data_IF_991382359500
#
_entry.id   IF_991382359500
#
_cell.length_a   1.000
_cell.length_b   1.000
_cell.length_c   1.000
_cell.angle_alpha   90.00
_cell.angle_beta   90.00
_cell.angle_gamma   90.00
#
_symmetry.space_group_name_H-M   'P 1'
#
loop_
_entity.id
_entity.type
_entity.pdbx_description
1 polymer ?
#
# COMPACT_ATOMS: atom_id res chain seq x y z
N UNK A 1 -26.56 -8.02 20.50
CA UNK A 1 -25.53 -8.51 19.85
C UNK A 1 -24.95 -8.05 18.28
N UNK A 2 -24.01 -6.95 18.55
CA UNK A 2 -23.44 -6.71 17.64
C UNK A 2 -23.58 -7.39 16.41
N UNK A 3 -24.40 -7.10 15.50
CA UNK A 3 -23.91 -7.98 13.56
C UNK A 3 -22.98 -8.18 13.34
N UNK A 4 -21.78 -7.06 13.24
CA UNK A 4 -20.59 -7.10 12.93
C UNK A 4 -19.75 -7.71 13.50
N UNK A 5 -19.80 -8.11 14.86
CA UNK A 5 -18.98 -9.36 15.59
C UNK A 5 -18.93 -10.74 15.20
N UNK A 6 -20.25 -10.81 14.73
CA UNK A 6 -20.96 -12.37 14.33
C UNK A 6 -20.13 -12.09 12.95
N UNK A 7 -20.10 -11.45 11.71
CA UNK A 7 -19.86 -11.74 10.79
C UNK A 7 -18.24 -11.46 10.53
N UNK A 8 -18.05 -11.05 11.86
CA UNK A 8 -16.20 -11.09 11.24
C UNK A 8 -15.93 -12.26 11.81
N UNK A 9 -15.95 -12.86 13.21
CA UNK A 9 -15.73 -13.96 13.55
C UNK A 9 -16.03 -15.18 12.22
N UNK A 10 -17.33 -15.15 11.44
CA UNK A 10 -17.56 -15.79 10.38
C UNK A 10 -16.65 -15.43 9.50
N UNK A 11 -15.57 -15.10 9.22
CA UNK A 11 -14.77 -14.57 7.89
C UNK A 11 -15.53 -13.53 6.94
N UNK A 12 -16.51 -13.08 6.99
CA UNK A 12 -17.30 -12.76 5.89
C UNK A 12 -16.89 -10.71 5.71
N UNK A 13 -16.48 -10.35 6.51
CA UNK A 13 -16.12 -9.44 6.92
C UNK A 13 -14.88 -9.19 7.44
N UNK A 14 -14.21 -8.36 7.46
CA UNK A 14 -12.96 -7.64 7.91
C UNK A 14 -12.80 -6.22 8.02
N UNK A 15 -12.10 -5.84 9.50
CA UNK A 15 -12.31 -4.25 9.41
C UNK A 15 -10.81 -3.26 9.05
N UNK A 16 -10.88 -2.60 8.48
CA UNK A 16 -9.84 -2.05 7.49
C UNK A 16 -9.41 -1.31 8.21
N UNK A 17 -7.74 -0.65 8.64
CA UNK A 17 -6.99 -0.25 8.99
C UNK A 17 -6.78 1.34 9.29
N UNK A 18 -6.78 1.36 7.87
CA UNK A 18 -6.52 3.21 7.84
C UNK A 18 -8.03 3.95 7.47
N UNK A 19 -9.06 3.87 7.61
CA UNK A 19 -10.63 3.61 7.71
C UNK A 19 -11.05 3.24 9.19
N UNK A 20 -10.96 2.57 9.72
CA UNK A 20 -11.84 1.46 10.44
C UNK A 20 -13.03 1.17 10.52
N UNK A 21 -13.30 1.08 8.81
CA UNK A 21 -14.65 0.94 8.25
C UNK A 21 -14.45 -1.39 7.82
N UNK A 22 -15.91 -1.84 8.31
CA UNK A 22 -15.93 -3.03 7.60
C UNK A 22 -16.61 -3.02 6.23
N UNK A 23 -15.68 -3.88 5.38
CA UNK A 23 -15.24 -4.16 4.56
C UNK A 23 -15.97 -5.98 3.89
N UNK A 24 -16.46 -6.27 2.89
CA UNK A 24 -16.56 -7.59 2.47
C UNK A 24 -15.52 -8.51 2.71
N UNK A 25 -15.30 -9.60 3.18
CA UNK A 25 -14.04 -10.56 3.31
C UNK A 25 -13.83 -11.12 2.04
N UNK A 26 -12.56 -11.19 1.09
CA UNK A 26 -12.11 -12.13 0.17
C UNK A 26 -12.50 -13.10 0.41
N UNK A 27 -12.39 -14.07 1.32
CA UNK A 27 -12.51 -15.35 1.69
C UNK A 27 -14.05 -15.82 1.49
N UNK A 28 -14.85 -14.86 1.60
CA UNK A 28 -16.49 -14.88 1.49
C UNK A 28 -16.72 -14.58 -0.14
N UNK A 29 -15.89 -14.19 -0.92
CA UNK A 29 -16.08 -14.19 -2.21
C UNK A 29 -15.35 -14.38 -3.84
N UNK A 30 -14.40 -15.42 -3.99
CA UNK A 30 -14.63 -15.43 -5.68
C UNK A 30 -15.22 -15.07 -6.10
N UNK A 31 -16.65 -15.11 -5.58
CA UNK A 31 -18.40 -15.21 -6.19
C UNK A 31 -18.58 -13.33 -6.68
N UNK A 32 -18.28 -12.53 -5.93
CA UNK A 32 -18.58 -10.84 -6.21
C UNK A 32 -17.30 -10.63 -7.17
N UNK A 33 -17.54 -9.87 -8.46
CA UNK A 33 -16.91 -8.92 -8.94
C UNK A 33 -16.92 -7.70 -8.91
N UNK A 34 -16.43 -7.81 -7.38
CA UNK A 34 -15.86 -6.46 -7.16
C UNK A 34 -14.85 -6.02 -6.34
N UNK A 35 -14.26 -7.25 -5.70
CA UNK A 35 -13.03 -7.42 -5.04
C UNK A 35 -11.89 -7.44 -6.04
N UNK A 36 -10.68 -6.91 -6.01
CA UNK A 36 -9.54 -6.76 -6.33
C UNK A 36 -8.36 -7.53 -6.11
N UNK A 37 -7.42 -7.82 -6.84
CA UNK A 37 -6.25 -8.65 -5.79
C UNK A 37 -5.71 -7.46 -4.79
N UNK A 38 -5.64 -6.20 -5.09
CA UNK A 38 -5.63 -5.39 -3.92
C UNK A 38 -6.25 -5.80 -2.74
N UNK A 39 -7.81 -5.84 -2.63
CA UNK A 39 -8.77 -5.76 -1.53
C UNK A 39 -8.01 -7.25 -0.48
N UNK A 40 -7.52 -8.06 -1.39
CA UNK A 40 -7.07 -9.05 -0.99
C UNK A 40 -5.89 -9.12 -0.42
N UNK A 41 -4.96 -8.92 -0.99
CA UNK A 41 -3.51 -8.09 -0.38
C UNK A 41 -3.60 -7.54 0.95
N UNK A 42 -4.59 -6.72 0.62
CA UNK A 42 -4.82 -5.76 2.16
C UNK A 42 -5.56 -6.27 3.15
N UNK A 43 -6.21 -7.33 2.89
CA UNK A 43 -7.27 -8.31 3.87
C UNK A 43 -5.89 -9.12 4.61
N UNK A 44 -4.91 -9.75 3.77
CA UNK A 44 -3.72 -10.55 4.69
C UNK A 44 -2.73 -9.36 4.98
N UNK A 45 -2.29 -8.54 4.83
CA UNK A 45 -1.28 -7.31 5.57
C UNK A 45 -1.76 -6.78 6.48
N UNK A 46 -3.26 -6.49 6.80
CA UNK A 46 -3.89 -5.80 8.10
C UNK A 46 -3.06 -6.11 9.15
N UNK A 47 -3.43 -8.25 9.19
CA UNK A 47 -2.82 -8.13 10.82
C UNK A 47 -1.13 -8.81 10.98
N UNK A 48 -0.39 -8.41 9.93
CA UNK A 48 0.50 -8.26 9.97
C UNK A 48 1.37 -7.25 10.41
N UNK A 49 0.68 -6.19 9.53
CA UNK A 49 1.03 -4.64 10.17
C UNK A 49 0.92 -4.41 11.47
N UNK A 50 -0.24 -4.62 12.00
CA UNK A 50 -0.64 -4.32 13.55
C UNK A 50 0.14 -5.23 14.22
N UNK A 51 0.66 -6.33 13.99
CA UNK A 51 1.64 -6.93 14.65
C UNK A 51 2.89 -6.23 14.84
N UNK A 52 3.38 -6.33 13.72
CA UNK A 52 4.38 -5.13 13.61
C UNK A 52 4.40 -3.97 13.98
N UNK A 53 3.54 -3.49 14.20
CA UNK A 53 3.50 -2.22 15.01
C UNK A 53 3.60 -2.09 17.05
N UNK A 54 2.70 -3.14 17.17
CA UNK A 54 3.08 -3.55 18.45
C UNK A 54 4.14 -3.96 19.10
N UNK A 55 5.18 -4.48 18.14
CA UNK A 55 6.62 -5.08 18.30
C UNK A 55 7.52 -3.78 18.18
N UNK A 56 7.14 -3.24 17.51
CA UNK A 56 8.54 -1.53 17.41
C UNK A 56 8.57 -0.31 18.04
N UNK A 57 6.74 -0.30 17.91
CA UNK A 57 6.19 1.19 18.23
C UNK A 57 6.05 1.97 17.29
N UNK A 58 6.29 1.51 15.90
CA UNK A 58 6.31 2.70 14.85
C UNK A 58 5.26 2.50 13.67
N UNK A 59 5.13 3.12 13.29
CA UNK A 59 4.16 3.29 12.23
C UNK A 59 4.74 2.30 10.66
N UNK A 60 3.95 1.74 10.06
CA UNK A 60 3.85 0.59 8.87
C UNK A 60 2.62 1.01 7.63
N UNK A 61 3.65 0.75 6.48
CA UNK A 61 2.56 1.53 5.35
C UNK A 61 2.35 0.58 4.47
N UNK A 62 1.87 0.07 3.55
CA UNK A 62 1.67 -1.02 2.57
C UNK A 62 1.09 0.27 0.97
N UNK A 63 2.08 0.10 0.39
CA UNK A 63 1.66 0.58 -1.10
C UNK A 63 2.12 -0.57 -2.10
N UNK A 64 1.21 -0.17 -3.02
CA UNK A 64 1.36 -0.68 -4.54
C UNK A 64 1.88 -0.09 -5.99
N UNK A 65 2.53 -0.86 -6.55
CA UNK A 65 2.77 0.40 -8.15
C UNK A 65 1.47 0.22 -8.80
N UNK A 66 1.47 1.81 -8.70
CA UNK A 66 0.63 2.01 -9.83
C UNK A 66 0.97 3.13 -11.08
N UNK A 67 1.64 2.32 -12.03
CA UNK A 67 1.89 3.15 -13.73
C UNK A 67 3.58 3.54 -12.33
N UNK A 68 3.90 4.61 -12.74
CA UNK A 68 5.27 5.29 -12.27
C UNK A 68 5.30 5.51 -11.06
N UNK A 69 4.10 5.31 -10.29
CA UNK A 69 3.71 5.57 -8.83
C UNK A 69 3.43 4.82 -7.70
N UNK A 70 3.65 5.20 -6.56
CA UNK A 70 3.04 3.90 -5.43
C UNK A 70 2.20 4.49 -5.14
N UNK A 71 0.93 3.62 -4.70
CA UNK A 71 -0.53 4.27 -4.07
C UNK A 71 -0.35 3.65 -2.89
N UNK A 72 -0.92 4.65 -1.84
CA UNK A 72 -1.19 3.76 -0.93
C UNK A 72 -1.90 2.68 -0.46
N UNK A 73 -1.92 1.56 0.23
CA UNK A 73 -3.20 0.97 0.35
C UNK A 73 -3.63 0.56 1.75
N UNK A 74 -3.00 0.67 2.27
CA UNK A 74 -3.15 0.56 3.85
C UNK A 74 -1.93 1.20 4.88
N UNK A 75 -2.67 1.19 5.62
CA UNK A 75 -2.10 2.16 7.00
C UNK A 75 -2.46 2.11 8.30
N UNK A 76 -1.39 1.78 9.23
CA UNK A 76 -1.40 1.70 10.87
C UNK A 76 -1.39 3.10 11.70
N UNK A 77 -1.58 3.81 10.80
CA UNK A 77 -1.51 5.44 10.81
C UNK A 77 -2.09 6.01 11.93
N UNK A 78 -3.59 5.76 11.60
CA UNK A 78 -4.71 6.39 12.31
C UNK A 78 -4.41 5.41 13.83
N UNK A 79 -3.60 4.38 14.25
CA UNK A 79 -3.71 3.70 15.49
C UNK A 79 -2.55 4.05 16.15
N UNK A 80 -1.43 4.95 15.60
CA UNK A 80 -0.37 5.12 15.92
C UNK A 80 -0.20 6.52 17.63
N UNK A 81 0.38 6.29 18.27
CA UNK A 81 0.32 7.28 19.19
C UNK A 81 1.11 8.33 18.94
N UNK A 82 2.05 8.22 17.48
CA UNK A 82 2.92 9.43 16.85
C UNK A 82 1.67 10.13 15.77
N UNK A 83 1.49 11.46 15.79
CA UNK A 83 0.73 12.33 15.10
C UNK A 83 1.56 12.70 14.20
N UNK A 84 2.65 11.82 13.29
CA UNK A 84 2.67 12.28 11.78
C UNK A 84 2.34 12.67 10.60
N UNK A 85 2.28 13.39 10.20
CA UNK A 85 1.29 14.29 8.73
C UNK A 85 0.28 13.49 8.12
N UNK A 86 -0.70 13.74 7.78
CA UNK A 86 -1.91 12.79 6.98
C UNK A 86 -1.73 12.89 5.52
N UNK A 87 -0.80 11.54 4.91
CA UNK A 87 -1.12 11.20 3.92
C UNK A 87 -2.75 10.77 4.07
N UNK A 88 -3.54 10.88 3.02
CA UNK A 88 -4.80 10.47 2.60
C UNK A 88 -4.97 8.51 2.59
N UNK A 89 -5.54 8.03 2.12
CA UNK A 89 -5.41 6.62 1.04
C UNK A 89 -5.56 6.99 -0.03
N UNK A 90 -4.82 6.13 -1.13
CA UNK A 90 -4.71 6.40 -2.16
C UNK A 90 -3.92 7.82 -2.76
N UNK A 91 -3.37 8.25 -1.82
CA UNK A 91 -2.12 9.10 -1.81
C UNK A 91 -1.14 8.50 -2.74
N UNK A 92 -0.13 9.43 -3.93
CA UNK A 92 0.23 8.76 -4.85
C UNK A 92 2.04 9.42 -4.46
N UNK A 93 2.65 8.34 -4.07
CA UNK A 93 4.17 8.54 -3.88
C UNK A 93 4.85 8.56 -5.30
N UNK A 94 5.77 9.32 -5.21
CA UNK A 94 6.76 9.60 -6.30
C UNK A 94 7.68 8.27 -5.77
N UNK A 95 7.99 7.20 -7.21
CA UNK A 95 8.63 6.50 -6.79
C UNK A 95 10.40 6.36 -6.48
N UNK A 96 10.81 7.47 -7.01
CA UNK A 96 12.07 7.87 -7.16
C UNK A 96 12.79 8.39 -5.71
N UNK A 97 11.49 9.15 -5.30
CA UNK A 97 11.87 10.12 -4.01
C UNK A 97 11.32 9.65 -2.58
N UNK A 98 10.80 7.73 -2.53
CA UNK A 98 10.33 7.16 -1.47
C UNK A 98 10.99 6.20 -0.88
N UNK A 99 10.61 5.96 0.15
CA UNK A 99 11.40 4.68 0.67
C UNK A 99 10.66 3.28 -0.02
N UNK A 100 9.64 3.14 -0.14
CA UNK A 100 8.74 2.24 -0.25
C UNK A 100 8.52 2.26 -2.09
N UNK A 101 8.79 3.30 -2.88
CA UNK A 101 9.42 2.96 -3.85
C UNK A 101 10.75 2.81 -4.92
N UNK A 102 11.58 3.31 -4.12
CA UNK A 102 13.23 2.73 -4.32
C UNK A 102 12.83 0.94 -3.77
N UNK A 103 12.59 0.80 -2.82
CA UNK A 103 12.45 -0.86 -2.92
C UNK A 103 11.89 -1.63 -3.39
N UNK A 104 10.63 -0.86 -3.84
CA UNK A 104 9.76 -1.66 -5.34
C UNK A 104 11.13 -1.77 -6.69
N UNK A 105 11.34 -0.63 -7.27
CA UNK A 105 12.62 -0.40 -7.82
C UNK A 105 13.30 -1.62 -7.94
N UNK A 106 14.50 -1.46 -6.40
CA UNK A 106 15.43 -2.57 -6.08
C UNK A 106 15.05 -3.97 -6.06
N UNK A 107 13.73 -4.46 -6.12
CA UNK A 107 13.50 -6.23 -6.30
C UNK A 107 12.83 -6.32 -7.19
N UNK A 108 11.80 -5.30 -7.94
CA UNK A 108 11.07 -5.44 -9.39
C UNK A 108 12.01 -6.35 -10.12
N UNK A 109 11.34 -7.18 -11.38
CA UNK A 109 11.63 -7.53 -12.47
C UNK A 109 12.51 -6.32 -13.00
N UNK A 110 14.03 -6.75 -13.89
CA UNK A 110 14.53 -6.12 -14.66
C UNK A 110 14.43 -5.01 -15.48
N UNK A 111 13.15 -5.99 -16.33
CA UNK A 111 12.14 -5.13 -17.62
C UNK A 111 11.22 -4.48 -17.14
N UNK A 112 10.18 -4.93 -16.00
CA UNK A 112 9.42 -3.85 -15.08
C UNK A 112 10.00 -2.44 -14.79
N UNK A 113 11.29 -2.65 -14.29
CA UNK A 113 12.27 -1.53 -13.57
C UNK A 113 12.57 -0.86 -14.70
N UNK A 114 12.81 -1.18 -15.89
CA UNK A 114 13.47 -0.24 -17.03
C UNK A 114 12.46 0.13 -17.41
N UNK A 115 11.14 -0.23 -17.97
CA UNK A 115 9.55 -0.17 -18.26
C UNK A 115 9.73 1.43 -17.52
N UNK A 116 9.40 1.50 -16.29
CA UNK A 116 9.18 2.50 -15.18
C UNK A 116 10.39 3.75 -15.27
N UNK A 117 11.59 3.50 -15.66
CA UNK A 117 12.45 4.32 -15.20
C UNK A 117 12.35 5.37 -16.86
N UNK A 118 12.29 4.51 -18.01
CA UNK A 118 12.02 4.94 -18.79
C UNK A 118 10.88 5.80 -19.31
N UNK A 119 9.75 5.49 -18.97
CA UNK A 119 8.65 6.52 -18.39
C UNK A 119 8.52 7.29 -17.49
N UNK A 120 9.43 7.41 -16.45
CA UNK A 120 10.08 8.41 -15.70
C UNK A 120 10.82 9.42 -16.74
N UNK A 121 12.05 9.24 -17.46
CA UNK A 121 12.57 9.93 -18.24
C UNK A 121 11.86 10.66 -19.18
N UNK A 122 10.62 9.98 -19.68
CA UNK A 122 9.74 11.02 -20.24
C UNK A 122 8.98 12.01 -19.57
N UNK A 123 8.69 11.93 -18.42
CA UNK A 123 7.38 12.43 -17.57
C UNK A 123 8.37 13.78 -17.20
N UNK A 124 7.77 15.00 -17.30
CA UNK A 124 7.57 16.40 -16.42
C UNK A 124 7.31 16.58 -15.56
N UNK A 125 6.93 15.51 -14.64
CA UNK A 125 6.43 16.07 -13.57
C UNK A 125 7.85 16.70 -12.10
N UNK A 126 7.88 17.27 -11.31
CA UNK A 126 8.79 16.99 -10.12
C UNK A 126 8.99 16.01 -9.61
N UNK A 127 10.66 15.78 -9.83
CA UNK A 127 10.90 14.26 -8.62
C UNK A 127 11.30 13.40 -9.84
N UNK A 128 10.74 13.81 -10.98
CA UNK A 128 11.07 12.30 -11.84
C UNK A 128 12.51 12.52 -12.50
N UNK A 129 12.96 13.69 -12.75
CA UNK A 129 14.12 13.77 -13.08
C UNK A 129 15.18 12.94 -13.17
N UNK A 130 15.42 12.44 -11.34
CA UNK A 130 15.97 12.01 -10.64
C UNK A 130 16.54 10.30 -11.75
N UNK A 131 15.66 10.34 -12.68
CA UNK A 131 15.45 8.77 -13.28
C UNK A 131 16.75 8.87 -14.44
N UNK A 132 16.86 10.16 -14.88
CA UNK A 132 18.36 9.84 -15.70
C UNK A 132 19.67 10.32 -15.06
N UNK A 133 19.39 10.41 -13.72
CA UNK A 133 20.22 9.98 -13.23
C UNK A 133 21.21 8.85 -12.38
N UNK A 134 21.93 8.51 -13.79
CA UNK A 134 22.67 6.84 -13.41
C UNK A 134 23.49 6.69 -12.13
N UNK A 135 24.07 7.47 -11.41
CA UNK A 135 24.09 7.15 -10.03
C UNK A 135 23.51 7.24 -8.95
N UNK A 136 21.78 7.44 -9.27
CA UNK A 136 20.85 7.76 -8.37
C UNK A 136 20.23 6.67 -8.29
N UNK A 137 20.18 6.09 -9.77
CA UNK A 137 18.83 4.92 -10.63
C UNK A 137 19.88 3.01 -10.27
N UNK A 138 21.17 3.59 -10.45
CA UNK A 138 22.28 2.10 -10.42
C UNK A 138 22.24 1.10 -9.23
#
# INVERSE_FOLDING_TARGET
MKPSLTLERQGLIWQRLADGLFRPSYTLQERSRRLGPVDHLMECAAPELETLQHSILWLSDLAVRSGTLMTLCESNRVRSYFMVNRDKLDYEINILRSAVGRAYLAFCPDDEREEILEALRRSQRPGDELASNRRYVA
#
